data_IF_859371241391
#
_entry.id   IF_859371241391
#
_cell.length_a   1.000
_cell.length_b   1.000
_cell.length_c   1.000
_cell.angle_alpha   90.00
_cell.angle_beta   90.00
_cell.angle_gamma   90.00
#
_symmetry.space_group_name_H-M   'P 1'
#
loop_
_entity.id
_entity.type
_entity.pdbx_description
1 polymer ?
#
# COMPACT_ATOMS: atom_id res chain seq x y z
N UNK A 1 14.31 3.66 0.16
CA UNK A 1 13.78 2.84 -0.69
C UNK A 1 13.15 1.81 0.41
N UNK A 2 12.22 1.95 0.65
CA UNK A 2 11.21 0.43 1.13
C UNK A 2 11.23 -0.32 0.29
N UNK A 3 10.18 0.26 -1.53
CA UNK A 3 10.17 -0.98 -2.29
C UNK A 3 10.95 -1.07 -3.32
N UNK A 4 11.22 -2.07 -4.41
CA UNK A 4 11.15 -2.43 -5.64
C UNK A 4 10.82 -2.89 -6.69
N UNK A 5 10.70 -2.65 -8.08
CA UNK A 5 9.75 -3.77 -8.68
C UNK A 5 10.32 -2.77 -10.16
N UNK A 6 10.36 -4.08 -10.92
CA UNK A 6 11.16 -4.21 -12.31
C UNK A 6 9.92 -4.07 -13.17
N UNK A 7 9.65 -2.94 -14.44
CA UNK A 7 8.89 -2.89 -15.19
C UNK A 7 9.15 -2.66 -16.33
N UNK A 8 7.92 -1.96 -17.43
CA UNK A 8 7.70 -1.80 -19.04
C UNK A 8 8.91 -0.64 -19.18
N UNK A 9 9.27 0.21 -18.06
CA UNK A 9 10.28 1.56 -18.40
C UNK A 9 11.24 1.02 -17.10
N UNK A 10 12.10 0.20 -16.94
CA UNK A 10 12.81 -0.41 -16.12
C UNK A 10 12.51 -0.71 -14.92
N UNK A 11 13.87 -0.55 -13.41
CA UNK A 11 13.31 -0.53 -12.58
C UNK A 11 12.92 0.83 -11.66
N UNK A 12 12.10 0.95 -10.91
CA UNK A 12 11.50 1.62 -9.58
C UNK A 12 11.17 1.43 -8.65
N UNK A 13 11.97 1.81 -8.15
CA UNK A 13 12.51 1.62 -6.01
C UNK A 13 11.09 3.21 -5.52
N UNK A 14 9.97 2.86 -4.35
CA UNK A 14 9.53 3.51 -3.83
C UNK A 14 10.50 4.18 -2.43
N UNK A 15 9.42 4.86 -1.21
CA UNK A 15 10.05 4.89 -0.01
C UNK A 15 9.67 6.16 0.31
N UNK A 16 10.39 6.88 1.57
CA UNK A 16 10.17 8.05 1.92
C UNK A 16 11.14 8.85 2.08
N UNK A 17 11.22 10.49 1.93
CA UNK A 17 12.36 11.15 2.55
C UNK A 17 11.86 12.49 2.89
N UNK A 18 13.25 12.96 4.08
CA UNK A 18 12.45 13.89 4.71
C UNK A 18 13.06 15.18 4.02
N UNK A 19 12.16 16.26 3.62
CA UNK A 19 12.35 17.61 2.87
C UNK A 19 12.61 18.46 4.03
N UNK A 20 13.49 19.67 3.79
CA UNK A 20 13.33 20.67 4.60
C UNK A 20 12.38 22.01 4.12
N UNK A 21 11.12 22.01 3.98
CA UNK A 21 9.98 22.80 4.02
C UNK A 21 9.04 21.86 3.88
N UNK A 22 8.64 20.42 3.58
CA UNK A 22 7.63 19.59 3.17
C UNK A 22 7.42 18.51 4.06
N UNK A 23 8.76 18.53 5.06
CA UNK A 23 8.46 17.30 6.45
C UNK A 23 8.68 15.87 5.51
N UNK A 24 7.71 15.09 5.60
CA UNK A 24 8.23 13.53 5.24
C UNK A 24 7.38 13.82 4.03
N UNK A 25 8.27 13.20 2.84
CA UNK A 25 7.31 12.92 1.43
C UNK A 25 7.57 11.66 1.04
N UNK A 26 6.83 11.01 0.09
CA UNK A 26 6.50 10.35 -0.67
C UNK A 26 8.34 10.26 -1.67
N UNK A 27 8.92 9.11 -1.64
CA UNK A 27 10.29 9.58 -3.04
C UNK A 27 10.17 7.97 -3.79
N UNK A 28 10.59 8.86 -5.05
CA UNK A 28 10.35 7.46 -5.85
C UNK A 28 11.92 7.80 -6.64
N UNK A 29 12.68 6.76 -7.07
CA UNK A 29 13.91 6.71 -7.72
C UNK A 29 13.66 5.65 -8.74
N UNK A 30 14.39 6.07 -10.35
CA UNK A 30 14.65 4.80 -11.18
C UNK A 30 15.77 4.36 -11.57
N UNK A 31 15.83 3.25 -12.15
CA UNK A 31 16.82 2.36 -12.91
C UNK A 31 16.95 1.67 -14.16
N UNK A 32 18.22 2.30 -15.07
CA UNK A 32 17.84 0.94 -16.62
C UNK A 32 18.18 -0.08 -16.24
N UNK A 33 19.39 0.08 -15.02
CA UNK A 33 20.37 -1.02 -14.72
C UNK A 33 20.25 -1.68 -13.34
N UNK A 34 20.02 -1.66 -12.29
CA UNK A 34 19.93 -1.80 -11.26
C UNK A 34 21.63 -1.26 -10.28
N UNK A 35 22.39 -1.00 -10.69
CA UNK A 35 23.66 -0.21 -10.04
C UNK A 35 24.08 1.15 -10.10
N UNK A 36 22.76 2.25 -10.97
CA UNK A 36 22.70 3.33 -10.91
C UNK A 36 21.59 4.15 -10.72
N UNK A 37 21.09 4.49 -9.75
CA UNK A 37 19.55 5.22 -9.37
C UNK A 37 19.52 6.50 -9.29
N UNK A 38 18.46 7.05 -10.07
CA UNK A 38 18.12 8.56 -10.34
C UNK A 38 16.83 9.07 -9.05
N UNK A 39 16.90 9.91 -8.44
CA UNK A 39 16.07 10.36 -7.74
C UNK A 39 15.33 10.84 -8.63
N UNK A 40 13.47 10.54 -8.86
CA UNK A 40 12.77 11.45 -9.58
C UNK A 40 12.53 13.09 -8.29
N UNK A 41 12.50 14.12 -9.49
CA UNK A 41 12.19 15.56 -8.54
C UNK A 41 11.12 15.03 -7.19
N UNK A 42 11.17 15.95 -6.41
CA UNK A 42 9.62 16.58 -5.59
C UNK A 42 8.81 17.33 -6.48
N UNK A 43 7.58 16.58 -6.26
CA UNK A 43 6.18 17.22 -6.86
C UNK A 43 5.57 16.94 -5.83
N UNK A 44 4.21 17.80 -5.30
CA UNK A 44 3.23 17.96 -4.47
C UNK A 44 2.39 16.32 -4.81
N UNK A 45 2.32 15.67 -5.52
CA UNK A 45 1.71 13.74 -5.46
C UNK A 45 2.57 13.00 -4.69
N UNK A 46 3.78 13.79 -4.40
CA UNK A 46 4.30 12.54 -3.37
C UNK A 46 4.18 13.19 -1.83
N UNK A 47 3.49 14.38 -1.74
CA UNK A 47 3.36 15.36 -0.09
C UNK A 47 3.83 16.68 -0.36
N UNK A 48 2.59 17.64 0.31
CA UNK A 48 2.83 18.86 -0.30
C UNK A 48 3.40 19.89 0.98
N UNK A 49 3.87 20.75 0.84
CA UNK A 49 4.42 21.50 2.08
C UNK A 49 3.08 22.50 2.43
N UNK A 50 3.38 22.13 3.78
CA UNK A 50 2.06 22.72 4.36
C UNK A 50 2.59 23.07 6.02
N UNK A 51 2.56 24.51 6.32
CA UNK A 51 3.15 25.39 7.66
C UNK A 51 2.35 24.42 8.90
N UNK A 52 2.72 24.87 9.62
CA UNK A 52 1.98 24.32 11.21
C UNK A 52 1.23 23.36 11.45
N UNK A 53 1.99 22.35 10.43
CA UNK A 53 1.11 20.76 10.86
C UNK A 53 1.64 19.81 9.78
N UNK A 54 2.27 18.51 10.23
CA UNK A 54 3.35 17.49 9.07
C UNK A 54 2.18 16.51 8.90
N UNK A 55 1.99 17.26 7.58
CA UNK A 55 1.27 16.10 6.27
C UNK A 55 2.37 15.14 5.74
N UNK A 56 2.44 14.24 6.73
CA UNK A 56 3.48 13.25 6.27
C UNK A 56 3.30 12.29 5.08
N UNK A 57 3.71 11.86 4.29
CA UNK A 57 3.17 11.15 3.14
C UNK A 57 4.46 10.10 2.62
N UNK A 58 3.72 8.63 2.75
CA UNK A 58 4.89 7.76 2.74
C UNK A 58 4.36 6.58 1.48
N UNK A 59 5.83 6.16 0.92
CA UNK A 59 5.27 4.87 -0.32
C UNK A 59 6.23 3.69 0.63
N UNK A 60 5.33 2.77 0.84
CA UNK A 60 5.18 1.56 1.31
C UNK A 60 5.71 0.70 0.36
N UNK A 61 4.55 0.69 -0.96
CA UNK A 61 5.11 -0.80 -1.54
C UNK A 61 4.81 0.03 -3.18
N UNK A 62 5.51 -0.87 -4.08
CA UNK A 62 5.25 -0.93 -5.26
C UNK A 62 5.34 -1.85 -6.54
N UNK A 63 4.37 -1.98 -7.64
CA UNK A 63 4.48 -3.53 -8.47
C UNK A 63 3.74 -2.62 -9.93
N UNK A 64 4.78 -3.20 -11.07
CA UNK A 64 4.77 -3.20 -12.06
C UNK A 64 3.59 -3.99 -12.65
N UNK A 65 2.62 -4.13 -13.78
CA UNK A 65 1.15 -4.42 -14.16
C UNK A 65 1.91 -3.79 -15.47
N UNK A 66 0.49 -3.89 -16.42
CA UNK A 66 0.32 -3.93 -18.01
C UNK A 66 0.28 -2.32 -18.08
N UNK A 67 -0.57 -1.82 -17.59
CA UNK A 67 -0.17 -0.06 -17.83
C UNK A 67 0.71 0.99 -17.18
N UNK A 68 1.49 -0.08 -16.71
CA UNK A 68 2.77 0.66 -15.90
C UNK A 68 2.76 -0.04 -14.57
N UNK A 69 3.45 1.06 -13.34
CA UNK A 69 3.20 1.33 -12.04
C UNK A 69 2.44 1.53 -11.12
N UNK A 70 1.86 0.63 -10.06
CA UNK A 70 1.15 0.92 -9.32
C UNK A 70 2.29 1.42 -7.92
N UNK A 71 2.31 2.46 -6.75
CA UNK A 71 2.47 2.46 -5.81
C UNK A 71 1.80 2.55 -4.38
N UNK A 72 1.93 2.56 -3.36
CA UNK A 72 0.95 2.30 -1.90
C UNK A 72 1.88 2.95 -0.97
N UNK A 73 0.68 3.61 -0.07
CA UNK A 73 1.39 3.72 1.67
C UNK A 73 0.36 4.93 1.99
N UNK A 74 0.32 5.49 2.70
CA UNK A 74 -0.17 6.74 3.28
C UNK A 74 0.24 7.83 3.75
N UNK A 75 -1.00 8.22 4.60
CA UNK A 75 -1.01 10.05 4.63
C UNK A 75 -0.60 9.91 6.68
N UNK A 76 -0.06 10.84 7.26
CA UNK A 76 0.00 10.87 8.32
C UNK A 76 -0.25 12.30 9.29
N UNK A 77 -0.63 11.74 10.31
CA UNK A 77 -0.57 12.22 11.45
C UNK A 77 -1.67 12.19 12.67
N UNK A 78 -2.68 11.87 12.68
CA UNK A 78 -4.15 11.49 13.68
C UNK A 78 -4.92 10.58 12.71
N UNK A 79 -5.33 10.59 11.27
CA UNK A 79 -6.12 9.25 10.87
C UNK A 79 -5.22 9.02 9.67
N UNK A 80 -4.29 8.20 9.47
CA UNK A 80 -3.85 7.39 8.56
C UNK A 80 -4.98 7.11 7.57
N UNK A 81 -4.84 7.47 6.14
CA UNK A 81 -5.64 7.33 4.85
C UNK A 81 -4.05 6.82 3.85
N UNK A 82 -4.92 5.70 3.21
CA UNK A 82 -4.20 5.06 2.10
C UNK A 82 -4.52 5.66 1.27
N UNK A 83 -2.98 6.03 0.82
CA UNK A 83 -3.38 6.55 -1.00
C UNK A 83 -2.41 5.60 -1.90
N UNK A 84 -2.86 5.52 -3.26
CA UNK A 84 -2.33 4.98 -4.55
C UNK A 84 -1.84 5.74 -5.43
N UNK A 85 -0.66 5.65 -5.84
CA UNK A 85 -0.41 6.45 -6.92
C UNK A 85 -0.15 5.24 -8.43
N UNK A 86 -0.39 6.15 -9.29
CA UNK A 86 -0.30 5.69 -11.12
C UNK A 86 0.86 6.03 -11.84
N UNK A 87 1.51 5.19 -12.58
CA UNK A 87 2.72 5.60 -13.48
C UNK A 87 2.56 4.72 -14.72
N UNK A 88 2.81 5.77 -15.67
CA UNK A 88 2.64 4.83 -16.93
C UNK A 88 4.21 4.45 -17.16
N UNK A 89 5.40 5.35 -17.00
CA UNK A 89 6.18 5.04 -16.98
C UNK A 89 7.20 5.18 -16.11
N UNK A 90 7.18 5.13 -14.23
CA UNK A 90 7.70 5.09 -13.48
C UNK A 90 8.06 6.28 -13.35
N UNK A 91 8.29 7.81 -13.58
CA UNK A 91 8.48 8.90 -13.84
C UNK A 91 7.69 9.98 -13.83
N UNK A 92 6.52 9.91 -14.18
CA UNK A 92 5.35 11.30 -14.14
C UNK A 92 4.08 10.29 -13.49
N UNK A 93 4.29 10.56 -12.56
CA UNK A 93 3.05 10.11 -11.07
C UNK A 93 1.32 10.76 -11.22
N UNK A 94 1.21 10.22 -10.55
CA UNK A 94 -0.76 10.71 -10.61
C UNK A 94 -1.71 10.09 -9.10
N UNK A 95 -1.70 10.63 -8.02
CA UNK A 95 -3.03 10.03 -6.96
C UNK A 95 -4.04 9.94 -7.55
N UNK A 96 -4.64 8.64 -7.27
CA UNK A 96 -5.84 8.10 -7.31
C UNK A 96 -6.90 8.74 -6.42
N UNK A 97 -7.54 9.39 -7.10
CA UNK A 97 -8.34 9.78 -6.41
C UNK A 97 -9.50 9.09 -4.84
N UNK A 98 -9.21 9.81 -3.51
CA UNK A 98 -9.40 9.10 -2.59
C UNK A 98 -10.96 8.90 -2.10
N UNK A 99 -11.73 7.57 -2.46
CA UNK A 99 -12.89 7.06 -2.18
C UNK A 99 -12.91 6.75 -1.23
N UNK A 100 -13.36 7.06 0.08
CA UNK A 100 -13.73 6.59 1.28
C UNK A 100 -14.15 5.28 1.81
N UNK A 101 -15.42 5.28 0.89
CA UNK A 101 -16.27 3.35 0.73
C UNK A 101 -14.81 2.36 0.48
N UNK A 102 -13.67 2.67 -0.33
CA UNK A 102 -12.87 1.61 -1.09
C UNK A 102 -12.03 1.71 0.19
N UNK A 103 -10.86 2.85 0.46
CA UNK A 103 -9.79 3.07 0.78
C UNK A 103 -9.71 3.62 2.08
N UNK A 104 -10.75 3.86 3.05
CA UNK A 104 -10.67 4.20 4.44
C UNK A 104 -12.10 5.60 5.06
N UNK A 105 -12.14 5.37 5.99
CA UNK A 105 -13.57 5.80 6.63
C UNK A 105 -13.45 7.37 7.15
N UNK A 106 -14.22 8.46 6.83
CA UNK A 106 -14.73 9.52 7.68
C UNK A 106 -14.19 9.83 9.15
N UNK A 107 -14.35 8.67 10.12
CA UNK A 107 -13.62 8.72 11.32
C UNK A 107 -13.32 7.49 11.63
N UNK A 108 -11.69 6.97 11.18
CA UNK A 108 -10.87 6.01 10.89
C UNK A 108 -9.65 6.10 10.51
N UNK A 109 -9.02 4.71 10.46
CA UNK A 109 -7.69 4.85 9.58
C UNK A 109 -7.50 3.65 8.38
N UNK A 110 -6.70 3.58 7.38
CA UNK A 110 -6.22 2.86 6.73
C UNK A 110 -4.97 3.33 6.61
N UNK A 111 -4.06 1.83 6.13
CA UNK A 111 -3.04 1.55 6.27
C UNK A 111 -2.71 0.56 4.68
N UNK A 112 -1.86 1.22 3.50
CA UNK A 112 -1.87 0.28 2.52
C UNK A 112 0.02 -0.11 2.68
N UNK A 113 0.38 -1.41 2.70
CA UNK A 113 1.71 -1.56 3.41
C UNK A 113 1.84 -2.28 1.94
N UNK A 114 1.57 -3.16 1.34
CA UNK A 114 2.47 -3.80 0.42
C UNK A 114 1.04 -4.01 -1.15
N UNK A 115 2.33 -4.06 -2.44
CA UNK A 115 1.63 -4.27 -3.56
C UNK A 115 1.84 -5.16 -4.09
N UNK A 116 0.82 -6.48 -4.96
CA UNK A 116 1.99 -7.25 -5.90
C UNK A 116 0.70 -7.23 -6.83
N UNK A 117 1.35 -7.46 -8.24
CA UNK A 117 0.42 -8.03 -9.16
C UNK A 117 0.39 -9.31 -9.38
N UNK A 118 -0.73 -10.18 -9.65
CA UNK A 118 -1.09 -11.06 -9.57
C UNK A 118 -1.37 -11.90 -11.02
N UNK A 119 -0.76 -11.52 -12.35
CA UNK A 119 -1.16 -11.91 -13.72
C UNK A 119 -2.59 -11.17 -14.25
N UNK A 120 -3.18 -10.92 -13.43
CA UNK A 120 -4.59 -10.48 -13.85
C UNK A 120 -5.05 -9.20 -12.72
N UNK A 121 -4.77 -8.91 -11.43
CA UNK A 121 -5.10 -7.59 -10.61
C UNK A 121 -3.83 -7.54 -9.81
N UNK A 122 -4.10 -6.03 -9.78
CA UNK A 122 -3.02 -5.57 -8.35
C UNK A 122 -4.01 -6.12 -7.35
N UNK A 123 -3.04 -6.53 -6.16
CA UNK A 123 -2.97 -6.66 -4.72
C UNK A 123 -2.56 -6.19 -3.53
N UNK A 124 -3.09 -5.65 -2.99
CA UNK A 124 -3.00 -4.56 -1.47
C UNK A 124 -3.31 -4.28 -0.53
N UNK A 125 -2.43 -5.32 0.38
CA UNK A 125 -2.39 -5.73 1.91
C UNK A 125 -2.31 -4.45 2.59
N UNK A 126 -3.24 -4.26 4.01
CA UNK A 126 -2.87 -3.84 5.02
C UNK A 126 -3.63 -3.55 6.51
N UNK A 127 -4.09 -2.60 6.68
CA UNK A 127 -4.90 -2.62 7.96
C UNK A 127 -6.07 -1.27 7.91
N UNK A 128 -7.57 -1.67 8.42
CA UNK A 128 -8.28 -0.56 8.80
C UNK A 128 -8.80 -0.41 9.65
N UNK A 129 -9.47 0.61 10.84
CA UNK A 129 -10.45 0.89 11.52
C UNK A 129 -11.50 1.77 11.16
N UNK A 130 -12.89 1.31 11.26
CA UNK A 130 -14.28 2.14 11.76
C UNK A 130 -14.14 2.50 12.73
N UNK A 131 -14.31 3.70 12.93
CA UNK A 131 -14.38 4.57 14.04
C UNK A 131 -13.71 3.94 15.12
N UNK A 132 -14.33 3.76 16.39
CA UNK A 132 -13.49 2.72 17.62
C UNK A 132 -13.90 1.53 17.14
N UNK A 133 -13.97 1.21 15.87
CA UNK A 133 -13.60 -0.43 16.03
C UNK A 133 -12.08 -1.40 15.88
N UNK A 134 -12.54 -2.58 15.82
CA UNK A 134 -11.04 -2.82 16.47
C UNK A 134 -10.73 -2.80 14.75
N UNK A 135 -9.20 -3.05 15.04
CA UNK A 135 -8.07 -2.99 13.47
C UNK A 135 -8.31 -4.34 12.65
N UNK A 136 -8.98 -4.22 11.65
CA UNK A 136 -8.78 -5.18 10.49
C UNK A 136 -7.48 -5.23 9.83
N UNK A 137 -7.15 -6.50 9.43
CA UNK A 137 -6.86 -6.57 8.32
C UNK A 137 -7.53 -6.36 6.79
N UNK A 138 -6.81 -5.44 6.04
CA UNK A 138 -7.83 -5.24 4.63
C UNK A 138 -7.07 -5.44 3.52
N UNK A 139 -7.52 -5.89 2.23
CA UNK A 139 -7.13 -6.23 1.08
C UNK A 139 -8.26 -5.74 0.12
N UNK A 140 -7.07 -5.04 -0.39
CA UNK A 140 -7.93 -4.34 -1.62
C UNK A 140 -6.95 -5.10 -3.11
N UNK A 141 -8.23 -5.37 -4.15
CA UNK A 141 -7.51 -5.29 -5.69
C UNK A 141 -8.15 -4.28 -6.63
N UNK A 142 -7.34 -4.01 -7.73
CA UNK A 142 -7.78 -3.55 -8.89
C UNK A 142 -7.41 -3.73 -10.03
N UNK A 143 -8.06 -4.03 -11.25
CA UNK A 143 -7.70 -4.13 -12.47
C UNK A 143 -6.43 -3.72 -13.04
N UNK A 144 -6.75 -2.50 -12.66
CA UNK A 144 -6.14 -1.22 -13.88
C UNK A 144 -5.27 -0.21 -12.86
N UNK A 145 -5.35 -0.39 -11.58
CA UNK A 145 -4.45 0.42 -10.81
C UNK A 145 -5.33 1.91 -10.21
N UNK A 146 -6.51 1.65 -11.04
CA UNK A 146 -7.31 3.11 -10.72
C UNK A 146 -8.87 2.91 -9.52
N UNK A 147 -9.58 1.86 -10.18
CA UNK A 147 -10.45 1.33 -9.56
C UNK A 147 -10.18 0.44 -8.66
N UNK A 148 -10.41 0.32 -7.27
CA UNK A 148 -10.31 -0.54 -6.37
C UNK A 148 -11.28 -1.19 -5.94
N UNK A 149 -11.54 -1.89 -5.02
CA UNK A 149 -12.34 -2.82 -4.63
C UNK A 149 -11.56 -3.38 -3.29
N UNK A 150 -12.28 -3.41 -2.23
CA UNK A 150 -11.80 -3.42 -0.65
C UNK A 150 -12.71 -5.18 -0.85
N UNK A 151 -11.92 -6.29 -0.19
CA UNK A 151 -11.98 -7.38 -0.53
C UNK A 151 -12.69 -7.91 1.28
N UNK A 152 -13.89 -8.06 1.15
CA UNK A 152 -14.32 -8.57 2.65
C UNK A 152 -14.55 -10.04 3.14
N UNK A 153 -14.37 -10.88 1.81
CA UNK A 153 -14.21 -12.46 1.79
C UNK A 153 -12.79 -13.09 2.23
N UNK A 154 -11.82 -12.54 3.15
CA UNK A 154 -10.61 -13.06 3.78
C UNK A 154 -11.14 -13.59 4.98
N UNK A 155 -11.29 -14.90 4.85
CA UNK A 155 -12.36 -15.14 6.00
C UNK A 155 -11.05 -16.29 6.39
N UNK A 156 -9.95 -16.33 6.20
CA UNK A 156 -8.71 -17.16 6.62
C UNK A 156 -8.28 -16.27 8.25
N UNK A 157 -8.80 -15.39 8.06
CA UNK A 157 -8.18 -14.38 9.46
C UNK A 157 -9.47 -13.78 10.66
N UNK A 158 -10.59 -14.51 9.96
CA UNK A 158 -11.54 -14.36 10.73
C UNK A 158 -12.35 -15.45 11.95
N UNK A 159 -11.07 -15.97 12.22
CA UNK A 159 -11.59 -16.73 13.65
C UNK A 159 -11.59 -15.82 14.72
N UNK A 160 -13.18 -15.91 15.33
CA UNK A 160 -13.39 -15.07 16.19
C UNK A 160 -13.03 -15.62 17.81
N UNK A 161 -12.26 -17.15 17.41
CA UNK A 161 -11.57 -17.47 18.56
C UNK A 161 -10.20 -17.40 18.86
N UNK A 162 -9.33 -16.87 17.81
CA UNK A 162 -8.40 -17.00 17.87
C UNK A 162 -7.30 -15.79 17.76
N UNK A 163 -8.34 -14.65 17.80
CA UNK A 163 -7.08 -13.49 18.26
C UNK A 163 -7.28 -12.51 16.87
N UNK A 164 -7.95 -11.39 16.84
CA UNK A 164 -8.01 -10.88 15.45
C UNK A 164 -6.70 -10.63 14.74
N UNK A 165 -6.49 -10.75 13.48
CA UNK A 165 -5.49 -10.24 12.46
C UNK A 165 -5.94 -9.06 12.17
N UNK A 166 -4.59 -8.46 12.92
CA UNK A 166 -5.12 -6.65 13.09
C UNK A 166 -4.75 -5.93 11.69
N UNK A 167 -3.17 -6.94 11.31
CA UNK A 167 -2.42 -6.04 10.03
C UNK A 167 -2.05 -7.01 9.49
N UNK A 168 -1.74 -6.92 7.95
CA UNK A 168 -1.29 -7.30 6.97
C UNK A 168 -0.02 -7.05 6.29
N UNK A 169 1.25 -6.98 6.05
CA UNK A 169 2.51 -6.32 6.45
C UNK A 169 2.89 -6.86 4.94
N UNK A 170 2.62 -8.06 3.79
CA UNK A 170 3.34 -8.52 2.92
C UNK A 170 2.63 -9.03 2.15
N UNK A 171 2.59 -9.42 0.90
CA UNK A 171 1.62 -10.21 -0.07
C UNK A 171 2.80 -10.24 -1.17
N UNK A 172 2.51 -11.59 -1.60
CA UNK A 172 3.10 -12.27 -2.75
C UNK A 172 2.13 -12.74 -3.73
N UNK A 173 2.14 -12.92 -4.99
CA UNK A 173 1.65 -14.27 -5.85
C UNK A 173 2.02 -15.07 -5.14
N UNK A 174 1.23 -16.16 -5.46
CA UNK A 174 2.04 -17.91 -5.08
C UNK A 174 1.32 -18.58 -6.77
N UNK A 175 0.44 -17.76 -7.23
CA UNK A 175 0.49 -18.65 -8.69
C UNK A 175 -0.86 -17.86 -9.19
N UNK A 176 -1.23 -18.13 -10.17
CA UNK A 176 -2.35 -17.31 -10.82
C UNK A 176 -3.53 -16.74 -10.52
N UNK A 177 -3.93 -18.33 -9.26
CA UNK A 177 -5.09 -17.78 -8.47
C UNK A 177 -4.92 -17.52 -6.85
N UNK A 178 -3.74 -17.52 -6.75
CA UNK A 178 -3.68 -17.79 -5.18
C UNK A 178 -2.66 -16.39 -4.98
N UNK A 179 -2.95 -16.03 -3.71
CA UNK A 179 -2.24 -14.68 -2.34
C UNK A 179 -1.66 -15.60 -1.61
N UNK A 180 -0.20 -15.51 -1.11
CA UNK A 180 -0.05 -15.95 0.04
C UNK A 180 0.44 -14.21 0.55
N UNK A 181 0.06 -14.23 1.74
CA UNK A 181 -0.32 -13.13 3.01
C UNK A 181 0.58 -13.36 4.01
N UNK A 182 1.18 -12.58 4.25
CA UNK A 182 1.85 -12.44 5.85
C UNK A 182 1.44 -11.17 6.93
N UNK A 183 0.61 -11.81 7.89
CA UNK A 183 0.26 -10.51 8.82
C UNK A 183 0.53 -11.13 10.60
N UNK A 184 -0.18 -9.80 11.63
CA UNK A 184 0.19 -10.73 12.55
C UNK A 184 -1.15 -10.47 13.18
N UNK A 185 -1.73 -11.25 14.29
CA UNK A 185 -3.16 -11.21 14.79
C UNK A 185 -2.68 -11.10 16.41
N UNK A 186 -3.64 -10.53 16.91
CA UNK A 186 -3.02 -9.55 18.27
C UNK A 186 -4.65 -10.84 18.98
N UNK A 187 -4.44 -11.25 19.88
CA UNK A 187 -5.56 -11.40 20.72
C UNK A 187 -4.75 -10.30 22.12
N UNK A 188 -5.57 -9.91 23.21
CA UNK A 188 -5.34 -8.97 24.54
C UNK A 188 -4.24 -9.17 25.37
N UNK A 189 -3.10 -10.17 24.56
CA UNK A 189 -1.70 -10.02 25.71
C UNK A 189 -0.34 -10.77 25.00
N UNK A 190 -0.92 -11.67 23.67
CA UNK A 190 0.55 -12.07 22.80
C UNK A 190 0.06 -11.95 21.59
N UNK A 191 1.20 -11.37 20.65
CA UNK A 191 1.25 -11.35 19.38
C UNK A 191 1.56 -12.31 18.83
N UNK A 192 1.21 -12.86 17.48
CA UNK A 192 1.56 -14.16 16.78
C UNK A 192 1.40 -13.50 15.42
N UNK A 193 2.66 -13.66 15.11
CA UNK A 193 3.17 -13.75 13.36
C UNK A 193 2.33 -14.81 12.51
N UNK A 194 1.13 -14.98 11.73
CA UNK A 194 0.40 -15.37 10.84
C UNK A 194 0.63 -15.35 9.52
N UNK A 195 0.82 -16.31 8.86
CA UNK A 195 0.75 -16.43 7.57
C UNK A 195 -0.74 -16.89 6.97
N UNK A 196 -1.33 -16.58 5.98
CA UNK A 196 -2.44 -17.41 5.10
C UNK A 196 -2.41 -17.04 3.84
N UNK A 197 -2.48 -18.64 2.91
CA UNK A 197 -3.06 -17.98 1.81
C UNK A 197 -4.31 -18.12 1.26
N UNK A 198 -4.48 -16.73 0.75
CA UNK A 198 -5.87 -16.60 0.44
C UNK A 198 -5.56 -16.99 -0.94
N UNK A 199 -6.99 -17.85 -1.58
CA UNK A 199 -7.68 -18.22 -2.51
C UNK A 199 -9.07 -17.78 -3.22
N UNK A 200 -8.75 -16.62 -4.69
CA UNK A 200 -10.34 -16.57 -4.90
C UNK A 200 -11.23 -17.32 -4.84
N UNK A 201 -12.39 -16.70 -4.12
CA UNK A 201 -13.85 -17.99 -4.21
C UNK A 201 -14.59 -17.28 -5.26
#
# INVERSE_FOLDING_TARGET
MRSVTSGPSGLVATGTEELPGFGIVGAVWHSDNGSRWERAPHDDVFGEAFGEGYDETTMAGVAAGPDGYVAVGDTGADTAVAVVWTSPDGRTWSRVPHRPRTFGVDDGFATAIDVTWTGEQFAVTGARSDDEAPVRAALWTSADGQEWHRDTGIRAFDDREAGSVSELWSITGADDDRLTVVGRARPYDTARDAAAVWSRG
#
